data_IF_827015607366
#
_entry.id   IF_827015607366
#
_cell.length_a   1.000
_cell.length_b   1.000
_cell.length_c   1.000
_cell.angle_alpha   90.00
_cell.angle_beta   90.00
_cell.angle_gamma   90.00
#
_symmetry.space_group_name_H-M   'P 1'
#
loop_
_entity.id
_entity.type
_entity.pdbx_description
1 polymer ?
#
# COMPACT_ATOMS: atom_id res chain seq x y z
N UNK A 1 -21.99 -14.69 23.32
CA UNK A 1 -22.29 -13.76 22.78
C UNK A 1 -21.78 -14.46 21.21
N UNK A 2 -22.90 -14.52 20.10
CA UNK A 2 -22.56 -15.12 18.65
C UNK A 2 -22.18 -14.25 17.25
N UNK A 3 -21.38 -14.10 17.00
CA UNK A 3 -21.23 -13.47 16.03
C UNK A 3 -21.41 -14.85 15.05
N UNK A 4 -22.52 -14.67 14.35
CA UNK A 4 -23.13 -15.86 13.45
C UNK A 4 -22.64 -15.47 12.01
N UNK A 5 -22.56 -14.07 11.67
CA UNK A 5 -22.47 -13.50 9.91
C UNK A 5 -21.01 -13.75 9.53
N UNK A 6 -20.25 -14.28 8.75
CA UNK A 6 -19.56 -14.93 7.86
C UNK A 6 -19.51 -13.75 6.93
N UNK A 7 -18.93 -12.71 6.67
CA UNK A 7 -19.03 -11.33 5.49
C UNK A 7 -17.53 -11.67 4.93
N UNK A 8 -17.76 -12.07 3.49
CA UNK A 8 -16.37 -12.30 2.88
C UNK A 8 -16.40 -10.84 2.23
N UNK A 9 -14.37 -10.63 2.50
CA UNK A 9 -14.38 -9.57 1.37
C UNK A 9 -13.43 -9.92 0.66
N UNK A 10 -13.60 -9.02 -0.65
CA UNK A 10 -12.82 -9.18 -1.91
C UNK A 10 -11.17 -8.29 -1.96
N UNK A 11 -10.57 -8.71 -3.04
CA UNK A 11 -9.58 -8.07 -2.73
C UNK A 11 -9.68 -6.33 -3.49
N UNK A 12 -8.96 -5.54 -3.07
CA UNK A 12 -8.86 -4.53 -3.17
C UNK A 12 -8.87 -4.14 -5.15
N UNK A 13 -9.35 -3.60 -6.02
CA UNK A 13 -8.68 -2.74 -6.68
C UNK A 13 -7.20 -2.29 -7.17
N UNK A 14 -6.55 -2.27 -8.11
CA UNK A 14 -5.39 -1.43 -8.56
C UNK A 14 -5.82 0.24 -7.74
N UNK A 15 -6.50 0.67 -7.73
CA UNK A 15 -7.30 1.66 -7.39
C UNK A 15 -7.50 1.59 -6.07
N UNK A 16 -8.36 1.07 -5.25
CA UNK A 16 -8.04 1.28 -4.34
C UNK A 16 -6.83 0.72 -3.03
N UNK A 17 -6.04 -0.33 -4.19
CA UNK A 17 -4.54 -0.35 -3.46
C UNK A 17 -3.80 0.53 -3.15
N UNK A 18 -3.53 1.77 -4.44
CA UNK A 18 -2.58 2.87 -4.50
C UNK A 18 -2.94 3.44 -3.64
N UNK A 19 -5.29 4.10 -3.44
CA UNK A 19 -5.19 5.32 -2.47
C UNK A 19 -4.81 4.50 -1.04
N UNK A 20 -5.08 3.19 -0.43
CA UNK A 20 -4.59 2.55 0.87
C UNK A 20 -3.32 2.76 1.14
N UNK A 21 -2.39 2.23 -0.17
CA UNK A 21 -1.01 2.74 -0.09
C UNK A 21 -0.30 3.71 0.07
N UNK A 22 -0.79 4.71 -0.43
CA UNK A 22 -0.30 6.46 -0.63
C UNK A 22 -0.60 6.99 0.75
N UNK A 23 -2.41 6.10 1.87
CA UNK A 23 -2.57 6.38 3.14
C UNK A 23 -1.80 6.25 3.79
N UNK A 24 -0.99 4.47 3.95
CA UNK A 24 -0.30 3.96 4.53
C UNK A 24 1.73 4.50 5.08
N UNK A 25 1.95 4.50 3.54
CA UNK A 25 3.27 5.20 3.42
C UNK A 25 3.49 6.59 3.14
N UNK A 26 1.97 7.60 3.98
CA UNK A 26 1.90 8.97 4.01
C UNK A 26 2.60 9.75 2.68
N UNK A 27 2.23 9.48 1.50
CA UNK A 27 2.51 9.84 0.48
C UNK A 27 1.81 11.15 -0.29
N UNK A 28 0.58 11.96 0.75
CA UNK A 28 -0.39 12.80 0.58
C UNK A 28 0.69 13.89 0.06
N UNK A 29 1.68 14.72 0.87
CA UNK A 29 2.22 15.65 0.59
C UNK A 29 3.48 15.43 -0.57
N UNK A 30 4.08 13.99 -1.01
CA UNK A 30 5.12 13.71 -1.49
C UNK A 30 5.38 14.36 -2.96
N UNK A 31 6.17 15.00 -3.54
CA UNK A 31 5.75 15.49 -5.54
C UNK A 31 7.11 14.06 -6.08
N UNK A 32 7.90 13.60 -5.46
CA UNK A 32 8.60 12.81 -5.45
C UNK A 32 7.79 11.75 -7.12
N UNK A 33 8.15 11.82 -8.24
CA UNK A 33 7.40 11.55 -9.38
C UNK A 33 7.90 9.61 -9.49
N UNK A 34 8.99 9.74 -9.03
CA UNK A 34 10.19 8.39 -9.21
C UNK A 34 9.51 7.44 -7.60
N UNK A 35 9.03 8.10 -6.69
CA UNK A 35 8.76 7.68 -5.54
C UNK A 35 7.39 7.28 -5.78
N UNK A 36 6.83 7.79 -6.43
CA UNK A 36 5.16 7.80 -6.58
C UNK A 36 4.94 6.54 -7.56
N UNK A 37 5.72 6.28 -8.55
CA UNK A 37 5.78 5.35 -9.68
C UNK A 37 6.27 4.48 -8.86
N UNK A 38 7.29 4.05 -7.95
CA UNK A 38 7.57 2.93 -7.70
C UNK A 38 7.03 2.79 -6.10
N UNK A 39 6.14 3.30 -5.23
CA UNK A 39 4.80 3.38 -4.41
C UNK A 39 3.83 2.33 -5.45
N UNK A 40 3.72 2.68 -6.67
CA UNK A 40 2.78 2.19 -7.63
C UNK A 40 3.00 0.50 -8.04
N UNK A 41 3.81 0.53 -7.83
CA UNK A 41 4.66 -0.90 -8.59
C UNK A 41 4.80 -1.62 -7.36
N UNK A 42 4.61 -1.36 -6.06
CA UNK A 42 5.01 -1.98 -5.14
C UNK A 42 3.46 -2.08 -4.57
N UNK A 43 2.44 -1.45 -5.02
CA UNK A 43 1.12 -1.59 -4.70
C UNK A 43 0.51 -2.92 -5.02
N UNK A 44 0.65 -2.90 -6.43
CA UNK A 44 0.52 -3.96 -7.41
C UNK A 44 0.98 -5.37 -7.31
N UNK A 45 2.71 -5.05 -6.39
CA UNK A 45 3.00 -6.53 -6.04
C UNK A 45 2.33 -7.31 -5.08
N UNK A 46 1.85 -6.48 -4.37
CA UNK A 46 0.99 -7.06 -3.38
C UNK A 46 -0.96 -7.51 -3.38
N UNK A 47 -1.38 -7.35 -4.62
CA UNK A 47 -2.15 -8.12 -5.32
C UNK A 47 -3.84 -7.93 -4.58
N UNK A 48 -4.12 -6.61 -4.17
CA UNK A 48 -4.84 -6.11 -3.34
C UNK A 48 -5.30 -6.91 -2.43
N UNK A 49 -4.34 -7.45 -1.24
CA UNK A 49 -4.18 -7.80 0.01
C UNK A 49 -4.14 -6.60 0.64
N UNK A 50 -5.37 -6.14 1.75
CA UNK A 50 -5.17 -5.06 2.68
C UNK A 50 -3.84 -5.29 3.35
N UNK A 51 -3.96 -6.45 4.23
CA UNK A 51 -2.85 -6.55 5.06
C UNK A 51 -1.46 -6.64 4.18
N UNK A 52 -1.14 -6.58 3.34
CA UNK A 52 0.39 -7.14 2.74
C UNK A 52 0.27 -5.53 1.81
N UNK A 53 -0.99 -4.63 2.00
CA UNK A 53 -0.29 -3.07 1.34
C UNK A 53 -0.05 -2.31 2.44
N UNK A 54 -0.92 -2.98 3.73
CA UNK A 54 -0.88 -1.83 4.77
C UNK A 54 0.78 -2.32 5.36
N UNK A 55 1.60 -3.33 5.73
CA UNK A 55 2.52 -3.98 6.18
C UNK A 55 3.87 -3.18 5.51
N UNK A 56 3.98 -3.07 3.80
CA UNK A 56 4.68 -3.16 3.22
C UNK A 56 4.80 -1.70 3.22
N UNK A 57 3.74 -0.73 2.87
CA UNK A 57 3.44 0.74 2.94
C UNK A 57 3.69 1.74 4.16
N UNK A 58 3.45 1.01 5.27
CA UNK A 58 4.26 1.52 6.69
C UNK A 58 4.99 1.64 6.96
N UNK A 59 6.70 0.43 6.56
CA UNK A 59 7.60 0.19 6.42
C UNK A 59 8.21 0.82 5.49
N UNK A 60 8.14 1.80 4.46
CA UNK A 60 8.31 2.74 3.80
C UNK A 60 7.81 3.99 4.36
N UNK A 61 7.21 3.58 5.07
CA UNK A 61 7.09 5.57 5.58
C UNK A 61 7.89 6.36 6.15
N UNK A 62 8.08 7.48 5.74
CA UNK A 62 9.23 8.40 6.28
C UNK A 62 10.88 8.05 5.38
N UNK A 63 10.94 7.25 4.27
CA UNK A 63 11.96 6.82 3.76
C UNK A 63 11.97 7.65 2.63
N UNK A 64 13.01 8.21 2.39
CA UNK A 64 13.24 9.80 0.95
C UNK A 64 13.53 9.08 -0.16
N UNK A 65 14.86 8.04 0.30
CA UNK A 65 15.53 7.59 -1.15
C UNK A 65 14.90 6.98 -1.89
N UNK A 66 15.06 6.34 -2.72
CA UNK A 66 14.33 5.73 -3.74
C UNK A 66 14.65 3.97 -3.74
N UNK A 67 16.38 4.35 -3.54
CA UNK A 67 17.15 3.10 -3.35
C UNK A 67 16.16 1.91 -2.05
N UNK A 68 15.23 2.77 -0.97
CA UNK A 68 15.36 2.34 0.34
C UNK A 68 13.86 1.63 0.04
N UNK A 69 13.10 1.84 -1.37
CA UNK A 69 11.87 1.27 -1.41
C UNK A 69 11.79 0.41 -2.94
N UNK A 70 13.43 -0.17 -3.46
CA UNK A 70 13.77 -1.10 -4.60
C UNK A 70 13.33 -2.69 -3.79
N UNK A 71 14.11 -2.42 -2.45
CA UNK A 71 14.13 -3.54 -1.67
C UNK A 71 12.63 -4.16 -0.94
N UNK A 72 11.61 -3.12 -1.47
CA UNK A 72 10.52 -3.55 -1.09
C UNK A 72 9.52 -4.66 -2.00
#
# INVERSE_FOLDING_TARGET
>A
MACAKTIQLELLSEEEAWAMFKRYADLSNISSKGLLEQGRKIAKKCKGLPIAIATIASSLKGQKHQEEWDVA
#
